data_IF_353858881624
#
_entry.id   IF_353858881624
#
_cell.length_a   1.000
_cell.length_b   1.000
_cell.length_c   1.000
_cell.angle_alpha   90.00
_cell.angle_beta   90.00
_cell.angle_gamma   90.00
#
_symmetry.space_group_name_H-M   'P 1'
#
loop_
_entity.id
_entity.type
_entity.pdbx_description
1 polymer ?
#
# COMPACT_ATOMS: atom_id res chain seq x y z
N UNK A 1 12.52 -2.08 -7.19
CA UNK A 1 11.14 -2.98 -6.43
C UNK A 1 10.78 -2.37 -5.19
N UNK A 2 9.48 -2.03 -5.07
CA UNK A 2 9.33 -1.54 -4.30
C UNK A 2 7.84 -1.59 -3.72
N UNK A 3 8.03 -2.15 -2.17
CA UNK A 3 6.29 -2.19 -1.37
C UNK A 3 5.81 -1.02 -0.70
N UNK A 4 4.86 -0.25 -1.44
CA UNK A 4 4.27 0.97 -0.77
C UNK A 4 3.50 0.23 -0.25
N UNK A 5 3.79 0.30 1.85
CA UNK A 5 3.02 0.30 2.86
C UNK A 5 1.59 1.80 2.77
N UNK A 6 0.72 1.20 2.57
CA UNK A 6 -0.59 2.60 2.97
C UNK A 6 -0.29 3.09 4.37
N UNK A 7 -0.30 2.11 5.80
CA UNK A 7 -0.15 2.99 6.38
C UNK A 7 0.81 2.03 7.49
N UNK A 8 2.00 2.61 7.79
CA UNK A 8 2.42 2.03 9.22
C UNK A 8 1.58 1.46 9.98
N UNK A 9 1.90 0.00 10.44
CA UNK A 9 1.27 -0.63 11.21
C UNK A 9 1.55 -0.76 12.86
N UNK A 10 0.78 -1.09 13.66
CA UNK A 10 1.12 -1.03 15.01
C UNK A 10 2.15 -2.14 15.04
N UNK A 11 3.12 -1.86 16.64
CA UNK A 11 4.47 -3.06 16.91
C UNK A 11 3.55 -4.65 16.93
N UNK A 12 2.38 -4.98 16.86
CA UNK A 12 1.73 -6.15 17.15
C UNK A 12 1.39 -6.63 15.60
N UNK A 13 1.69 -6.19 14.70
CA UNK A 13 1.71 -6.63 13.05
C UNK A 13 2.95 -6.46 12.84
N UNK A 14 3.65 -8.04 12.21
CA UNK A 14 5.02 -8.35 11.53
C UNK A 14 4.54 -7.79 10.31
N UNK A 15 4.65 -6.98 9.33
CA UNK A 15 5.31 -6.89 8.10
C UNK A 15 6.32 -7.47 7.39
N UNK A 16 7.47 -7.63 8.25
CA UNK A 16 9.01 -7.80 7.21
C UNK A 16 8.47 -8.62 5.86
N UNK A 17 7.85 -10.21 6.53
CA UNK A 17 8.20 -11.31 5.33
C UNK A 17 7.57 -10.29 3.89
N UNK A 18 7.00 -9.25 4.04
CA UNK A 18 6.36 -8.17 2.59
C UNK A 18 8.14 -8.23 2.15
N UNK A 19 9.50 -7.70 2.80
CA UNK A 19 10.57 -7.01 2.30
C UNK A 19 10.82 -8.40 1.17
N UNK A 20 10.58 -9.73 0.92
CA UNK A 20 10.74 -10.23 0.15
C UNK A 20 10.35 -10.30 -1.42
N UNK A 21 9.17 -8.84 -1.30
CA UNK A 21 8.53 -8.40 -3.04
C UNK A 21 10.06 -6.93 -3.25
N UNK A 22 10.34 -6.29 -1.83
CA UNK A 22 11.16 -4.86 -2.47
C UNK A 22 11.40 -4.47 -1.11
N UNK A 23 11.90 -3.31 -1.11
CA UNK A 23 12.01 -2.08 -0.02
C UNK A 23 10.83 -1.16 0.73
N UNK A 24 10.42 -1.87 1.57
CA UNK A 24 9.31 -0.86 2.13
C UNK A 24 9.21 0.63 2.17
N UNK A 25 8.03 0.89 1.51
CA UNK A 25 8.16 2.49 1.86
C UNK A 25 6.43 3.02 2.60
N UNK A 26 6.60 3.60 3.42
CA UNK A 26 5.75 3.73 4.16
C UNK A 26 4.46 5.48 3.59
N UNK A 27 3.94 5.06 3.35
CA UNK A 27 3.14 6.38 2.49
C UNK A 27 2.46 6.91 3.75
N UNK A 28 1.28 6.48 5.04
CA UNK A 28 1.09 7.41 6.19
C UNK A 28 2.10 6.32 7.33
N UNK A 29 2.22 7.38 8.45
CA UNK A 29 2.16 7.34 9.80
C UNK A 29 1.11 6.18 10.19
N UNK A 30 1.81 5.87 11.77
CA UNK A 30 1.23 5.07 12.41
C UNK A 30 -0.03 5.76 13.19
N UNK A 31 -0.21 7.23 13.44
CA UNK A 31 -1.16 8.22 13.92
C UNK A 31 -1.96 9.00 13.33
N UNK A 32 -1.89 9.06 11.79
CA UNK A 32 -2.01 9.43 10.37
C UNK A 32 -3.48 9.08 10.43
N UNK A 33 -4.50 9.95 10.58
CA UNK A 33 -6.11 9.47 10.39
C UNK A 33 -6.91 10.37 9.66
N UNK A 34 -7.71 10.11 8.37
CA UNK A 34 -7.65 10.32 7.00
C UNK A 34 -9.14 11.43 7.39
N UNK A 35 -9.75 10.65 8.71
CA UNK A 35 -10.77 11.84 9.08
C UNK A 35 -10.83 13.12 9.20
N UNK A 36 -9.55 13.29 9.94
CA UNK A 36 -8.88 14.72 10.72
C UNK A 36 -8.49 15.32 9.73
N UNK A 37 -7.78 15.18 8.24
CA UNK A 37 -6.96 15.84 7.29
C UNK A 37 -7.16 14.97 6.33
N UNK A 38 -8.43 14.99 5.27
CA UNK A 38 -8.13 14.03 4.44
C UNK A 38 -7.23 14.81 3.03
N UNK A 39 -7.77 15.56 2.93
CA UNK A 39 -6.84 16.62 1.42
C UNK A 39 -5.05 16.38 1.70
N UNK A 40 -4.61 16.68 2.72
CA UNK A 40 -3.00 16.48 2.96
C UNK A 40 -2.85 15.11 2.84
N UNK A 41 -3.81 14.06 3.60
CA UNK A 41 -3.72 12.46 3.43
C UNK A 41 -3.65 12.42 1.88
N UNK A 42 -4.83 12.78 1.27
CA UNK A 42 -4.99 12.20 -0.42
C UNK A 42 -3.32 12.73 -1.21
N UNK A 43 -2.85 14.09 -0.82
CA UNK A 43 -2.03 14.99 -1.28
C UNK A 43 -0.76 13.86 -1.28
N UNK A 44 -0.61 13.65 0.00
CA UNK A 44 0.50 12.74 0.22
C UNK A 44 0.37 11.03 -0.54
N UNK A 45 -0.33 10.24 -0.55
CA UNK A 45 -0.78 8.93 -0.72
C UNK A 45 -0.46 9.47 -2.45
N UNK A 46 -1.08 10.49 -3.56
CA UNK A 46 -0.74 10.80 -4.62
C UNK A 46 0.56 11.04 -4.99
N UNK A 47 1.51 11.91 -3.99
CA UNK A 47 2.69 12.28 -4.49
C UNK A 47 3.63 10.98 -4.46
N UNK A 48 3.62 9.98 -2.75
CA UNK A 48 4.46 8.78 -3.17
C UNK A 48 4.13 8.16 -4.15
N UNK A 49 2.56 7.44 -4.73
CA UNK A 49 2.36 6.74 -5.59
C UNK A 49 2.96 7.20 -7.15
N UNK A 50 3.20 8.57 -6.99
CA UNK A 50 3.38 9.15 -8.60
C UNK A 50 3.74 8.29 -9.66
N UNK A 51 5.44 7.43 -8.51
CA UNK A 51 6.50 6.80 -9.90
C UNK A 51 6.32 5.25 -9.77
N UNK A 52 4.80 5.23 -9.15
CA UNK A 52 3.90 3.71 -8.81
C UNK A 52 4.43 2.78 -10.54
N UNK A 53 4.78 1.90 -10.46
CA UNK A 53 5.01 0.95 -11.51
C UNK A 53 4.63 -0.67 -11.96
N UNK A 54 4.98 -1.51 -12.63
CA UNK A 54 4.38 -2.48 -12.72
C UNK A 54 5.72 -3.33 -11.94
N UNK A 55 6.47 -3.03 -10.98
CA UNK A 55 7.69 -3.42 -10.41
C UNK A 55 6.93 -3.73 -9.27
N UNK A 56 6.64 -2.98 -8.73
CA UNK A 56 6.17 -1.95 -7.48
C UNK A 56 4.93 -3.08 -6.95
N UNK A 57 4.86 -3.42 -5.64
CA UNK A 57 3.42 -3.84 -5.11
C UNK A 57 2.91 -2.62 -3.81
N UNK A 58 1.82 -2.95 -3.58
CA UNK A 58 0.77 -2.48 -2.57
C UNK A 58 0.71 -3.45 -1.59
N UNK A 59 1.21 -3.06 -0.15
CA UNK A 59 0.16 -3.34 0.94
C UNK A 59 -0.95 -2.89 1.73
N UNK A 60 -1.97 -3.68 1.70
CA UNK A 60 -3.06 -3.21 1.91
C UNK A 60 -2.90 -3.24 3.62
N UNK A 61 -2.77 -2.21 4.26
CA UNK A 61 -2.70 -2.29 6.16
C UNK A 61 -3.09 -0.78 6.30
N UNK A 62 -3.71 -1.11 7.66
CA UNK A 62 -3.97 0.55 7.65
C UNK A 62 -5.69 1.01 7.90
N UNK A 63 -6.12 2.05 7.30
CA UNK A 63 -7.37 2.71 7.42
C UNK A 63 -8.22 2.12 6.09
N UNK A 64 -9.29 1.84 6.14
CA UNK A 64 -9.50 1.19 4.77
C UNK A 64 -9.81 1.99 4.01
N UNK A 65 -9.97 3.63 4.22
CA UNK A 65 -10.53 4.67 3.20
C UNK A 65 -8.94 5.02 2.17
N UNK A 66 -7.51 5.14 3.46
CA UNK A 66 -6.66 5.04 2.97
C UNK A 66 -6.17 4.43 1.97
N UNK A 67 -6.75 2.76 2.35
CA UNK A 67 -6.24 1.52 1.26
C UNK A 67 -7.45 2.07 -0.09
N UNK A 68 -8.26 2.76 0.08
CA UNK A 68 -9.17 2.28 -1.38
C UNK A 68 -8.69 3.70 -1.93
N UNK A 69 -8.14 4.98 -1.63
CA UNK A 69 -7.57 5.69 -2.32
C UNK A 69 -5.94 5.58 -2.55
N UNK A 70 -5.56 4.66 -1.58
CA UNK A 70 -3.91 3.94 -2.71
C UNK A 70 -4.34 3.39 -4.06
N UNK A 71 -4.79 2.17 -3.68
CA UNK A 71 -4.95 1.09 -4.78
C UNK A 71 -5.96 2.03 -5.75
N UNK A 72 -6.69 2.88 -5.81
CA UNK A 72 -7.39 3.75 -6.79
C UNK A 72 -6.56 4.73 -7.43
N UNK A 73 -5.29 5.51 -6.91
CA UNK A 73 -4.19 6.09 -7.16
C UNK A 73 -2.98 5.02 -8.37
N UNK A 74 -2.79 3.84 -7.35
CA UNK A 74 -2.03 2.69 -7.94
C UNK A 74 -2.66 2.61 -9.14
N UNK A 75 -3.35 2.17 -9.68
CA UNK A 75 -4.40 1.65 -10.92
C UNK A 75 -4.02 2.72 -11.94
N UNK A 76 -4.56 3.94 -11.59
CA UNK A 76 -4.70 5.33 -12.28
C UNK A 76 -3.69 5.75 -13.16
N UNK A 77 -2.50 5.47 -11.97
CA UNK A 77 -0.93 5.96 -12.25
C UNK A 77 -0.65 5.13 -13.85
N UNK A 78 -0.89 3.55 -12.90
CA UNK A 78 -0.35 2.92 -13.81
C UNK A 78 -0.44 1.76 -14.25
N UNK A 79 -1.88 2.39 -15.84
CA UNK A 79 -2.41 2.04 -16.68
C UNK A 79 -3.66 0.98 -16.56
N UNK A 80 -3.99 1.28 -15.37
CA UNK A 80 -5.20 0.60 -14.82
C UNK A 80 -4.30 -0.91 -14.36
N UNK A 81 -3.18 -1.10 -14.05
CA UNK A 81 -2.69 -2.36 -13.53
C UNK A 81 -2.07 -1.87 -11.83
N UNK A 82 -2.14 -3.26 -11.15
CA UNK A 82 -1.77 -2.75 -10.00
C UNK A 82 -1.03 -4.08 -8.94
N UNK A 83 0.07 -4.29 -8.68
CA UNK A 83 0.57 -5.47 -7.71
C UNK A 83 0.18 -5.46 -6.48
N UNK A 84 -0.28 -6.03 -5.57
CA UNK A 84 -0.73 -6.23 -4.48
C UNK A 84 -0.62 -6.96 -3.51
N UNK A 85 0.18 -7.57 -2.38
CA UNK A 85 0.29 -8.54 -1.34
C UNK A 85 -0.98 -8.66 -0.38
N UNK A 86 -1.07 -9.62 -0.77
CA UNK A 86 -2.18 -10.38 0.20
C UNK A 86 -1.83 -11.40 1.22
N UNK A 87 -2.11 -11.11 2.59
CA UNK A 87 -1.54 -11.99 3.79
C UNK A 87 -3.15 -13.39 3.59
N UNK A 88 -1.76 -14.31 3.80
CA UNK A 88 -2.27 -15.90 4.22
C UNK A 88 -2.11 -16.44 5.37
N UNK A 89 -3.47 -16.27 6.07
CA UNK A 89 -3.38 -16.68 7.68
C UNK A 89 -2.83 -18.17 7.99
N UNK A 90 -3.09 -19.03 7.23
CA UNK A 90 -2.98 -20.29 7.25
C UNK A 90 -1.31 -20.76 6.88
N UNK A 91 -0.94 -20.18 6.02
CA UNK A 91 0.52 -20.26 5.55
C UNK A 91 1.59 -19.10 6.17
N UNK A 92 0.81 -17.73 6.74
CA UNK A 92 1.47 -16.97 7.28
C UNK A 92 2.61 -16.18 6.35
N UNK A 93 2.31 -16.22 5.13
CA UNK A 93 3.01 -15.21 4.10
C UNK A 93 1.83 -14.55 3.01
N UNK A 94 3.13 -13.58 2.22
CA UNK A 94 2.01 -12.92 1.05
C UNK A 94 2.31 -13.27 -0.28
N UNK A 95 1.21 -13.07 -0.58
CA UNK A 95 0.58 -13.23 -1.82
C UNK A 95 0.63 -12.43 -2.77
N UNK A 96 1.59 -12.50 -3.84
CA UNK A 96 1.79 -11.14 -5.46
C UNK A 96 0.00 -11.76 -5.54
N UNK A 97 -0.70 -10.51 -5.99
CA UNK A 97 -1.78 -10.98 -6.90
C UNK A 97 -1.82 -9.19 -8.06
N UNK A 98 -2.22 -9.65 -9.17
CA UNK A 98 -2.00 -8.48 -10.02
C UNK A 98 -3.57 -8.33 -10.57
N UNK A 99 -3.63 -6.95 -10.34
CA UNK A 99 -5.05 -6.25 -10.64
C UNK A 99 -4.81 -5.68 -12.22
N UNK A 100 -5.85 -6.18 -13.05
CA UNK A 100 -5.64 -5.44 -14.17
C UNK A 100 -7.60 -5.18 -14.27
N UNK A 101 -7.86 -3.62 -14.66
CA UNK A 101 -9.57 -2.86 -14.54
C UNK A 101 -9.83 -2.71 -16.20
#
# INVERSE_FOLDING_TARGET
MTVFVVQKPDKKKNILSATEYGELDFILSETENIMYTPASTISRIKHTLRNFNEEDYLLLIGDPVAIGVAVHFALLLNGNKAKILKWDNREYKYYSMELET
#
